data_IF_735108128221
#
_entry.id   IF_735108128221
#
_cell.length_a   1.000
_cell.length_b   1.000
_cell.length_c   1.000
_cell.angle_alpha   90.00
_cell.angle_beta   90.00
_cell.angle_gamma   90.00
#
_symmetry.space_group_name_H-M   'P 1'
#
loop_
_entity.id
_entity.type
_entity.pdbx_description
1 polymer ?
#
# COMPACT_ATOMS: atom_id res chain seq x y z
N UNK A 1 25.07 -12.11 -34.50
CA UNK A 1 23.86 -12.98 -33.96
C UNK A 1 23.12 -12.01 -32.56
N UNK A 2 22.03 -11.56 -32.76
CA UNK A 2 21.39 -10.28 -32.03
C UNK A 2 22.09 -10.48 -30.30
N UNK A 3 22.92 -9.27 -30.56
CA UNK A 3 23.25 -8.87 -28.99
C UNK A 3 21.64 -8.54 -28.26
N UNK A 4 21.29 -9.65 -27.61
CA UNK A 4 19.88 -9.40 -26.83
C UNK A 4 20.44 -9.57 -25.06
N UNK A 5 20.18 -8.56 -24.54
CA UNK A 5 20.06 -9.14 -23.35
C UNK A 5 20.30 -9.91 -22.71
N UNK A 6 20.84 -10.94 -22.10
CA UNK A 6 21.15 -12.51 -21.58
C UNK A 6 19.96 -12.54 -20.06
N UNK A 7 19.91 -11.00 -19.59
CA UNK A 7 19.05 -11.32 -18.65
C UNK A 7 17.38 -10.61 -18.60
N UNK A 8 17.22 -9.77 -20.09
CA UNK A 8 16.35 -9.57 -20.36
C UNK A 8 14.58 -10.77 -19.95
N UNK A 9 14.41 -11.76 -19.93
CA UNK A 9 13.62 -12.43 -19.43
C UNK A 9 13.18 -11.97 -17.84
N UNK A 10 14.75 -12.05 -16.89
CA UNK A 10 14.55 -11.77 -15.72
C UNK A 10 14.23 -10.37 -15.65
N UNK A 11 14.71 -9.15 -15.77
CA UNK A 11 14.10 -8.06 -16.56
C UNK A 11 12.71 -7.59 -16.48
N UNK A 12 12.22 -8.66 -17.49
CA UNK A 12 10.46 -8.65 -17.66
C UNK A 12 10.22 -9.78 -16.20
N UNK A 13 10.39 -10.54 -15.65
CA UNK A 13 10.01 -10.82 -14.59
C UNK A 13 9.70 -9.87 -13.50
N UNK A 14 10.59 -9.37 -13.15
CA UNK A 14 11.04 -8.19 -12.21
C UNK A 14 10.13 -6.89 -12.29
N UNK A 15 9.71 -6.31 -13.50
CA UNK A 15 8.88 -5.34 -13.60
C UNK A 15 7.41 -5.68 -13.37
N UNK A 16 6.83 -7.02 -13.42
CA UNK A 16 5.79 -8.09 -13.62
C UNK A 16 5.77 -8.07 -11.85
N UNK A 17 6.71 -8.46 -11.25
CA UNK A 17 6.48 -8.06 -9.80
C UNK A 17 6.82 -7.14 -9.18
N UNK A 18 7.22 -6.03 -9.70
CA UNK A 18 6.59 -4.59 -9.11
C UNK A 18 5.46 -4.13 -9.41
N UNK A 19 5.13 -4.21 -10.55
CA UNK A 19 3.20 -3.85 -11.24
C UNK A 19 2.51 -4.58 -10.29
N UNK A 20 2.64 -6.40 -9.64
CA UNK A 20 2.02 -7.10 -9.00
C UNK A 20 1.79 -6.47 -7.52
N UNK A 21 2.99 -6.03 -7.19
CA UNK A 21 3.58 -5.46 -5.91
C UNK A 21 2.53 -3.85 -5.58
N UNK A 22 2.93 -3.61 -6.66
CA UNK A 22 1.74 -2.10 -6.97
C UNK A 22 0.40 -2.07 -6.67
N UNK A 23 0.15 -3.07 -7.58
CA UNK A 23 -1.36 -3.43 -7.65
C UNK A 23 -1.86 -4.16 -6.25
N UNK A 24 -1.21 -4.72 -5.62
CA UNK A 24 -1.60 -5.16 -3.95
C UNK A 24 -1.55 -4.25 -3.02
N UNK A 25 -0.54 -3.41 -3.28
CA UNK A 25 -0.47 -2.05 -2.24
C UNK A 25 -1.35 -1.09 -1.96
N UNK A 26 -2.37 -0.68 -3.53
CA UNK A 26 -3.56 0.10 -3.90
C UNK A 26 -4.61 -0.70 -3.45
N UNK A 27 -4.37 -2.08 -3.36
CA UNK A 27 -5.51 -2.96 -2.80
C UNK A 27 -5.99 -2.75 -1.07
N UNK A 28 -4.74 -2.72 -0.46
CA UNK A 28 -4.33 -2.56 0.77
C UNK A 28 -4.50 -1.13 1.39
N UNK A 29 -4.67 -0.33 0.38
CA UNK A 29 -4.73 1.43 1.01
C UNK A 29 -6.15 1.71 0.71
N UNK A 30 -6.88 0.88 -0.03
CA UNK A 30 -8.36 0.87 -0.50
C UNK A 30 -9.11 0.65 0.94
N UNK A 31 -8.37 -0.79 1.19
CA UNK A 31 -8.86 -1.85 2.35
C UNK A 31 -8.59 -0.65 4.06
N UNK A 32 -7.46 0.07 4.23
CA UNK A 32 -7.04 0.48 5.31
C UNK A 32 -8.38 2.07 5.09
N UNK A 33 -8.41 2.73 4.04
CA UNK A 33 -9.14 3.79 4.14
C UNK A 33 -10.67 3.03 4.47
N UNK A 34 -11.08 1.94 3.64
CA UNK A 34 -12.25 1.62 4.11
C UNK A 34 -12.35 1.36 5.77
N UNK A 35 -11.69 0.57 6.39
CA UNK A 35 -11.34 0.12 7.73
C UNK A 35 -11.71 1.77 8.26
N UNK A 36 -10.75 2.67 7.88
CA UNK A 36 -10.79 4.16 8.73
C UNK A 36 -12.25 4.53 8.70
N UNK A 37 -12.94 4.79 7.54
CA UNK A 37 -14.39 5.23 7.64
C UNK A 37 -15.25 4.14 7.99
N UNK A 38 -15.19 3.09 8.15
CA UNK A 38 -15.96 2.27 9.04
C UNK A 38 -15.53 2.74 10.92
N UNK A 39 -14.73 2.49 11.36
CA UNK A 39 -14.57 3.21 12.73
C UNK A 39 -14.38 4.82 12.89
N UNK A 40 -14.48 5.76 11.83
CA UNK A 40 -15.23 6.83 12.17
C UNK A 40 -17.15 7.25 12.22
N UNK A 41 -17.42 6.30 11.38
CA UNK A 41 -18.93 6.19 11.64
C UNK A 41 -19.37 4.98 12.98
N UNK A 42 -18.44 4.16 13.12
CA UNK A 42 -18.48 3.88 14.87
C UNK A 42 -18.86 4.46 16.04
N UNK A 43 -17.78 5.58 15.75
CA UNK A 43 -17.30 6.37 16.74
C UNK A 43 -18.57 7.43 16.77
N UNK A 44 -18.61 8.07 15.90
CA UNK A 44 -19.96 9.30 15.25
C UNK A 44 -20.79 8.60 16.09
N UNK A 45 -21.78 7.41 15.38
CA UNK A 45 -23.05 6.53 16.46
C UNK A 45 -22.54 6.37 17.93
N UNK A 46 -21.50 5.95 18.36
CA UNK A 46 -21.18 5.88 19.46
C UNK A 46 -21.74 7.52 20.56
N UNK A 47 -20.87 8.50 20.01
CA UNK A 47 -21.56 9.54 19.96
C UNK A 47 -22.33 10.30 20.30
N UNK A 48 -23.56 10.16 19.12
CA UNK A 48 -24.70 10.25 19.12
C UNK A 48 -25.39 9.34 19.85
N UNK A 49 -25.58 8.42 20.29
CA UNK A 49 -25.69 7.59 21.58
C UNK A 49 -25.84 8.20 22.87
N UNK A 50 -24.42 8.24 23.07
CA UNK A 50 -24.02 9.01 24.54
C UNK A 50 -25.10 10.51 24.57
N UNK A 51 -25.06 11.15 24.02
CA UNK A 51 -25.64 12.78 23.74
C UNK A 51 -27.13 12.47 23.84
N UNK A 52 -27.37 11.10 23.51
CA UNK A 52 -29.42 10.62 23.91
C UNK A 52 -29.41 10.23 24.94
N UNK A 53 -28.19 9.79 25.62
CA UNK A 53 -28.41 9.12 27.13
C UNK A 53 -28.29 10.15 27.81
N UNK A 54 -26.91 10.79 27.82
CA UNK A 54 -27.49 12.36 28.43
C UNK A 54 -28.30 12.88 28.33
N UNK A 55 -28.88 13.34 27.21
CA UNK A 55 -30.22 14.57 27.50
C UNK A 55 -31.33 13.64 27.88
N UNK A 56 -31.44 11.97 27.85
CA UNK A 56 -32.14 11.68 28.72
C UNK A 56 -32.50 11.22 30.19
N UNK A 57 -31.31 11.46 30.62
CA UNK A 57 -30.63 11.68 32.06
C UNK A 57 -31.07 12.97 32.58
N UNK A 58 -30.99 14.06 31.74
CA UNK A 58 -31.32 15.80 32.02
C UNK A 58 -32.92 15.58 32.59
N UNK A 59 -33.49 14.86 31.42
CA UNK A 59 -35.13 15.05 30.79
C UNK A 59 -35.57 14.11 31.90
N UNK A 60 -34.63 13.18 32.72
CA UNK A 60 -35.21 12.33 33.58
C UNK A 60 -36.23 12.49 34.66
N UNK A 61 -35.64 13.44 35.45
CA UNK A 61 -37.06 14.70 36.06
C UNK A 61 -38.15 15.14 36.00
N UNK A 62 -37.80 16.53 34.68
CA UNK A 62 -38.01 17.18 34.09
C UNK A 62 -39.46 17.28 33.95
N UNK A 63 -40.60 18.08 34.05
CA UNK A 63 -41.98 17.99 34.19
C UNK A 63 -42.90 18.30 35.68
N UNK A 64 -43.82 18.82 35.82
CA UNK A 64 -44.46 19.11 36.54
C UNK A 64 -45.80 18.18 37.08
N UNK A 65 -45.23 16.86 36.54
CA UNK A 65 -46.57 15.93 36.63
C UNK A 65 -45.35 14.27 36.77
N UNK A 66 -44.28 14.17 37.33
CA UNK A 66 -43.25 13.24 37.12
C UNK A 66 -44.16 12.25 38.16
N UNK A 67 -44.32 11.17 37.88
CA UNK A 67 -45.22 9.62 38.05
C UNK A 67 -43.98 8.87 38.04
N UNK A 68 -44.34 7.95 39.74
CA UNK A 68 -43.23 6.63 39.53
C UNK A 68 -43.45 5.40 38.20
N UNK A 69 -44.60 5.97 37.79
CA UNK A 69 -44.62 5.16 36.15
C UNK A 69 -43.85 5.11 35.80
N UNK A 70 -44.09 7.00 35.25
CA UNK A 70 -43.24 7.87 34.21
C UNK A 70 -41.66 7.71 34.62
N UNK A 71 -41.09 7.44 35.35
CA UNK A 71 -40.04 7.42 35.84
C UNK A 71 -39.43 6.05 35.06
N UNK A 72 -40.03 5.11 36.05
CA UNK A 72 -39.81 3.99 35.81
C UNK A 72 -40.01 3.38 33.88
N UNK A 73 -40.55 4.52 33.35
CA UNK A 73 -40.49 3.89 31.91
C UNK A 73 -39.09 4.80 31.30
N UNK A 74 -39.18 5.76 31.97
CA UNK A 74 -37.75 6.92 31.33
C UNK A 74 -36.78 6.36 31.86
N UNK A 75 -36.19 5.10 33.03
CA UNK A 75 -35.21 4.68 33.60
C UNK A 75 -34.93 3.38 32.12
N UNK A 76 -36.36 2.62 31.82
CA UNK A 76 -36.00 1.60 31.40
C UNK A 76 -35.49 1.87 29.94
N UNK A 77 -36.04 3.16 29.28
CA UNK A 77 -35.14 4.32 28.05
C UNK A 77 -33.86 3.81 28.57
N UNK A 78 -33.28 4.43 29.34
CA UNK A 78 -32.11 4.97 29.34
C UNK A 78 -31.31 3.60 29.91
N UNK A 79 -31.80 2.65 30.66
CA UNK A 79 -31.27 1.50 30.98
C UNK A 79 -30.63 0.66 29.39
N UNK A 80 -31.97 0.56 28.25
CA UNK A 80 -32.07 0.22 27.12
C UNK A 80 -30.56 0.33 26.33
N UNK A 81 -30.39 1.83 26.44
CA UNK A 81 -29.61 2.95 25.65
C UNK A 81 -28.57 2.58 26.20
N UNK A 82 -28.34 2.40 27.35
CA UNK A 82 -27.08 2.09 27.96
C UNK A 82 -26.32 0.92 27.61
N UNK A 83 -27.24 -0.46 27.47
CA UNK A 83 -26.71 -1.96 26.84
C UNK A 83 -26.35 -1.65 25.20
N UNK A 84 -27.01 -0.82 24.85
CA UNK A 84 -26.67 -0.52 23.27
C UNK A 84 -25.46 0.19 22.82
N UNK A 85 -25.25 1.16 23.77
CA UNK A 85 -24.12 1.87 24.10
C UNK A 85 -22.93 0.85 24.20
N UNK A 86 -23.01 0.01 25.09
CA UNK A 86 -21.59 -1.40 25.10
C UNK A 86 -21.57 -1.90 23.67
N UNK A 87 -22.88 -2.13 23.10
CA UNK A 87 -22.64 -2.60 21.71
C UNK A 87 -21.53 -1.99 21.30
N UNK A 88 -22.04 -0.68 20.83
CA UNK A 88 -21.59 0.18 19.98
C UNK A 88 -19.87 0.51 20.62
N UNK A 89 -19.97 0.24 22.37
CA UNK A 89 -18.41 0.20 22.10
C UNK A 89 -17.27 -0.84 21.87
N UNK A 90 -18.14 -2.57 21.84
CA UNK A 90 -17.12 -3.03 20.66
C UNK A 90 -17.31 -3.19 19.23
N UNK A 91 -18.09 -2.47 18.82
CA UNK A 91 -18.23 -1.83 17.29
C UNK A 91 -17.04 -1.61 16.97
N UNK A 92 -16.76 -0.33 18.16
CA UNK A 92 -15.37 0.45 18.10
C UNK A 92 -14.56 0.05 17.75
N UNK A 93 -14.30 -1.09 19.32
CA UNK A 93 -13.16 -1.37 19.42
C UNK A 93 -12.73 -2.52 18.50
N UNK A 94 -14.11 -3.31 17.96
CA UNK A 94 -13.58 -3.94 16.26
C UNK A 94 -12.93 -3.02 15.39
N UNK A 95 -13.60 -1.83 15.31
CA UNK A 95 -13.29 -1.38 13.93
C UNK A 95 -12.22 -1.15 14.00
N UNK A 96 -11.36 -0.44 15.50
CA UNK A 96 -9.84 -0.15 15.54
C UNK A 96 -9.14 -1.13 15.50
N UNK A 97 -9.20 -2.76 15.79
CA UNK A 97 -8.32 -3.93 15.51
C UNK A 97 -8.49 -3.94 13.61
N UNK A 98 -9.74 -3.59 13.50
CA UNK A 98 -9.85 -3.93 11.75
C UNK A 98 -8.43 -2.95 11.01
N UNK A 99 -8.61 -1.37 11.71
CA UNK A 99 -7.96 -0.68 11.12
C UNK A 99 -6.18 -0.66 11.12
N UNK A 100 -5.99 -1.48 12.66
CA UNK A 100 -4.43 -1.41 12.78
C UNK A 100 -4.00 -2.49 12.10
N UNK A 101 -5.17 -4.04 12.07
CA UNK A 101 -4.81 -4.09 10.86
C UNK A 101 -4.58 -4.37 9.87
N UNK A 102 -5.06 -3.82 9.16
CA UNK A 102 -5.00 -3.02 7.82
C UNK A 102 -4.02 -2.25 7.52
N UNK A 103 -3.44 -1.02 8.33
CA UNK A 103 -2.67 -0.77 8.27
C UNK A 103 -1.33 -1.16 8.40
N UNK A 104 -1.35 -2.87 9.31
CA UNK A 104 0.03 -3.48 9.38
C UNK A 104 0.66 -4.22 7.81
N UNK A 105 -0.81 -4.28 7.13
CA UNK A 105 -0.91 -5.36 5.56
C UNK A 105 -0.68 -4.68 4.54
N UNK A 106 -1.09 -2.98 4.52
CA UNK A 106 -0.40 -2.04 3.78
C UNK A 106 1.48 -1.57 4.40
N UNK A 107 1.56 -1.46 5.43
CA UNK A 107 3.11 -1.34 5.70
C UNK A 107 3.86 -2.88 5.25
N UNK A 108 3.17 -3.91 5.04
CA UNK A 108 3.94 -5.11 4.70
C UNK A 108 4.01 -4.79 3.16
N UNK A 109 2.75 -4.72 2.71
CA UNK A 109 2.82 -3.99 0.94
C UNK A 109 3.70 -3.30 0.56
N UNK A 110 3.53 -1.86 1.14
CA UNK A 110 5.06 -1.16 0.92
C UNK A 110 6.50 -1.39 1.33
N UNK A 111 6.57 -2.31 1.70
CA UNK A 111 8.11 -3.23 1.80
C UNK A 111 8.19 -3.56 0.49
N UNK A 112 7.24 -4.93 0.56
CA UNK A 112 7.11 -5.50 -0.74
C UNK A 112 7.45 -4.82 -2.11
N UNK A 113 6.80 -3.81 -2.30
CA UNK A 113 6.60 -2.92 -3.48
C UNK A 113 8.22 -1.81 -3.70
N UNK A 114 8.67 -1.67 -2.47
CA UNK A 114 10.13 -0.82 -2.34
C UNK A 114 10.97 -1.89 -2.63
N UNK A 115 10.98 -3.45 -1.94
CA UNK A 115 12.23 -4.56 -2.38
C UNK A 115 11.84 -4.78 -3.61
N UNK A 116 10.69 -4.84 -4.88
CA UNK A 116 10.25 -5.47 -5.72
C UNK A 116 10.75 -4.21 -6.64
N UNK A 117 11.13 -2.92 -6.79
CA UNK A 117 11.48 -1.80 -7.00
C UNK A 117 13.08 -1.80 -7.26
N UNK A 118 13.61 -1.70 -6.12
CA UNK A 118 15.34 -2.02 -5.81
C UNK A 118 15.39 -3.31 -6.95
N UNK A 119 15.02 -4.41 -6.64
CA UNK A 119 15.62 -5.30 -7.54
C UNK A 119 15.24 -5.64 -8.89
N UNK A 120 14.44 -4.15 -9.55
CA UNK A 120 14.36 -4.34 -10.79
C UNK A 120 15.14 -3.02 -11.34
N UNK A 121 15.55 -2.04 -10.19
CA UNK A 121 16.30 -0.99 -11.23
C UNK A 121 18.04 -1.31 -10.49
N UNK A 122 18.30 -2.92 -10.12
CA UNK A 122 19.57 -3.29 -10.06
C UNK A 122 19.58 -3.85 -11.59
N UNK A 123 18.59 -4.42 -12.09
CA UNK A 123 18.92 -5.18 -13.10
C UNK A 123 19.17 -4.10 -14.58
N UNK A 124 18.37 -2.91 -14.04
CA UNK A 124 18.16 -1.70 -15.22
C UNK A 124 19.86 -1.29 -15.06
N UNK A 125 20.20 -1.30 -14.08
CA UNK A 125 21.33 -1.05 -14.26
C UNK A 125 22.42 -1.51 -14.74
N UNK A 126 22.65 -2.70 -14.39
CA UNK A 126 23.16 -3.85 -14.72
C UNK A 126 23.01 -3.96 -16.33
N UNK A 127 22.06 -3.60 -16.82
CA UNK A 127 21.56 -3.56 -18.40
C UNK A 127 22.31 -2.43 -19.48
N UNK A 128 22.35 -1.66 -18.46
CA UNK A 128 22.90 -0.60 -18.92
C UNK A 128 24.68 -0.46 -18.80
N UNK A 129 25.15 -1.21 -17.64
CA UNK A 129 26.63 -1.92 -17.53
C UNK A 129 27.17 -2.30 -18.59
N UNK A 130 26.04 -3.56 -18.79
CA UNK A 130 26.62 -4.45 -19.84
C UNK A 130 26.31 -4.19 -21.02
N UNK A 131 25.45 -2.96 -22.06
CA UNK A 131 25.25 -2.19 -22.98
C UNK A 131 26.76 -1.50 -23.13
N UNK A 132 27.18 -0.82 -22.22
CA UNK A 132 28.12 0.02 -21.88
C UNK A 132 29.32 -0.85 -22.91
N UNK A 133 30.10 -2.03 -21.98
CA UNK A 133 30.95 -2.87 -21.96
C UNK A 133 30.79 -3.51 -23.53
N UNK A 134 29.34 -3.72 -24.14
CA UNK A 134 29.22 -4.32 -25.52
C UNK A 134 30.00 -3.46 -26.19
N UNK A 135 29.41 -2.15 -26.25
CA UNK A 135 30.09 -1.40 -26.77
C UNK A 135 31.85 -0.85 -27.32
N UNK A 136 31.89 -0.69 -26.04
CA UNK A 136 33.18 -0.79 -26.03
C UNK A 136 34.12 -2.31 -26.38
N UNK A 137 33.73 -3.24 -26.53
CA UNK A 137 33.98 -4.57 -26.88
C UNK A 137 33.98 -4.36 -28.61
N UNK A 138 33.18 -3.49 -28.97
CA UNK A 138 32.91 -3.56 -30.35
C UNK A 138 33.70 -2.18 -31.15
N UNK A 139 33.76 -1.03 -30.59
CA UNK A 139 34.65 -0.18 -30.70
C UNK A 139 35.85 -0.60 -31.06
N UNK A 140 36.52 -1.41 -29.87
CA UNK A 140 37.96 -2.34 -30.45
C UNK A 140 38.17 -3.51 -31.15
N UNK A 141 37.12 -4.03 -31.35
CA UNK A 141 37.18 -4.94 -32.51
C UNK A 141 37.57 -4.50 -33.63
N UNK A 142 36.66 -3.12 -34.11
CA UNK A 142 36.62 -2.69 -35.13
C UNK A 142 38.03 -1.59 -35.29
N UNK A 143 38.71 -1.17 -34.19
CA UNK A 143 39.84 -0.56 -34.44
C UNK A 143 40.77 -1.82 -34.75
N UNK A 144 40.91 -2.79 -33.71
CA UNK A 144 42.00 -3.72 -34.24
C UNK A 144 41.87 -4.41 -35.84
N UNK A 145 40.71 -4.87 -36.26
CA UNK A 145 40.26 -5.14 -38.01
C UNK A 145 40.27 -3.30 -38.66
N UNK A 146 40.57 -1.93 -38.45
CA UNK A 146 41.08 -0.93 -39.53
C UNK A 146 42.17 -1.12 -38.90
N UNK A 147 43.16 -1.58 -38.19
CA UNK A 147 44.62 -1.64 -37.77
C UNK A 147 45.15 -3.07 -38.56
N UNK A 148 44.27 -3.80 -38.75
CA UNK A 148 44.81 -5.42 -39.62
C UNK A 148 44.89 -4.98 -40.99
N UNK A 149 43.78 -4.48 -41.63
CA UNK A 149 43.33 -3.76 -42.93
C UNK A 149 44.92 -2.43 -43.51
N UNK A 150 45.01 -1.60 -42.60
CA UNK A 150 46.12 -0.79 -42.36
C UNK A 150 47.48 -1.37 -42.88
N UNK A 151 47.75 -2.44 -41.75
CA UNK A 151 49.30 -3.23 -41.93
C UNK A 151 49.02 -3.78 -42.93
N UNK A 152 48.31 -4.38 -43.57
CA UNK A 152 48.44 -5.30 -44.73
C UNK A 152 48.63 -4.60 -45.98
N UNK A 153 47.34 -3.59 -46.26
CA UNK A 153 47.80 -2.19 -47.14
C UNK A 153 49.29 -2.00 -47.57
N UNK A 154 49.81 -1.06 -46.10
CA UNK A 154 50.73 -0.74 -46.26
C UNK A 154 51.97 -2.40 -46.41
N UNK A 155 52.06 -3.34 -45.69
CA UNK A 155 53.26 -4.05 -46.54
C UNK A 155 53.05 -4.70 -48.19
N UNK A 156 51.50 -5.11 -48.70
CA UNK A 156 51.23 -4.48 -50.55
C UNK A 156 51.55 -3.49 -50.83
N UNK A 157 52.15 -2.25 -50.06
CA UNK A 157 52.35 -0.90 -51.42
C UNK A 157 54.33 -0.34 -51.02
N UNK A 158 54.66 -1.68 -50.42
CA UNK A 158 56.29 -1.60 -50.38
C UNK A 158 56.74 -2.33 -51.84
N UNK A 159 57.44 -1.71 -52.61
CA UNK A 159 57.90 -2.38 -53.56
C UNK A 159 59.17 -3.44 -53.68
#
# INVERSE_FOLDING_TARGET
>A
MSDEYRLETLLKLRTRAREAAEQELALKRQAEAKAKNQLEIAIQLKEDHEDLIRRGREELYDGAEVTIGLLQQRDAVLQARSLELEGLNQKVEQAEIALKSAQSATATALAEMTQARQDEEALIKHKENWAHEQKVVSDRREEDAADDIAQTTWRNRKP
#
